data_IF_208431814889
#
_entry.id   IF_208431814889
#
_cell.length_a   1.000
_cell.length_b   1.000
_cell.length_c   1.000
_cell.angle_alpha   90.00
_cell.angle_beta   90.00
_cell.angle_gamma   90.00
#
_symmetry.space_group_name_H-M   'P 1'
#
loop_
_entity.id
_entity.type
_entity.pdbx_description
1 polymer ?
#
# COMPACT_ATOMS: atom_id res chain seq x y z
N UNK A 1 2.57 10.93 -11.08
CA UNK A 1 2.21 11.37 -9.34
C UNK A 1 2.71 12.87 -8.88
N UNK A 2 3.20 13.90 -9.61
CA UNK A 2 3.62 15.06 -8.74
C UNK A 2 3.14 15.87 -8.85
N UNK A 3 1.83 15.65 -9.52
CA UNK A 3 0.65 16.41 -10.25
C UNK A 3 0.10 17.02 -9.23
N UNK A 4 0.13 16.17 -8.00
CA UNK A 4 -0.69 16.39 -6.77
C UNK A 4 0.27 16.90 -5.47
N UNK A 5 0.15 17.54 -4.59
CA UNK A 5 1.19 18.11 -3.69
C UNK A 5 1.75 17.20 -2.72
N UNK A 6 0.70 16.41 -1.90
CA UNK A 6 1.36 15.69 -1.17
C UNK A 6 2.47 14.85 -2.17
N UNK A 7 2.25 13.84 -2.89
CA UNK A 7 2.83 13.37 -3.72
C UNK A 7 4.63 14.12 -4.03
N UNK A 8 4.40 15.03 -4.28
CA UNK A 8 5.48 15.92 -4.10
C UNK A 8 6.23 16.14 -2.97
N UNK A 9 5.56 16.16 -2.15
CA UNK A 9 6.45 16.59 -0.41
C UNK A 9 6.59 14.84 -0.17
N UNK A 10 5.87 13.67 -0.55
CA UNK A 10 6.58 12.41 -0.15
C UNK A 10 7.72 11.87 -1.14
N UNK A 11 7.67 12.31 -2.17
CA UNK A 11 9.15 12.19 -2.65
C UNK A 11 9.84 12.61 -2.92
N UNK A 12 9.98 14.23 -2.41
CA UNK A 12 10.66 14.85 -2.02
C UNK A 12 11.63 14.32 -0.43
N UNK A 13 10.97 14.15 0.60
CA UNK A 13 10.84 13.40 1.65
C UNK A 13 11.81 12.39 1.50
N UNK A 14 11.23 11.36 0.60
CA UNK A 14 12.12 10.50 0.41
C UNK A 14 13.24 10.60 -0.31
N UNK A 15 13.72 10.70 -1.50
CA UNK A 15 14.65 11.09 -2.54
C UNK A 15 15.60 11.98 -1.16
N UNK A 16 15.49 12.83 -0.47
CA UNK A 16 16.32 14.21 -0.04
C UNK A 16 17.15 13.04 1.52
N UNK A 17 16.35 11.53 2.13
CA UNK A 17 16.67 11.08 2.56
C UNK A 17 17.70 9.89 2.04
N UNK A 18 17.71 9.42 1.03
CA UNK A 18 18.28 8.77 0.15
C UNK A 18 19.35 9.51 -0.50
N UNK A 19 19.37 10.61 -0.77
CA UNK A 19 20.81 11.04 -1.54
C UNK A 19 21.67 11.19 -0.31
N UNK A 20 20.78 11.56 1.16
CA UNK A 20 22.22 11.85 2.29
C UNK A 20 22.48 10.08 2.60
N UNK A 21 22.38 9.45 2.46
CA UNK A 21 22.65 8.06 2.74
C UNK A 21 23.56 7.43 1.13
N UNK A 22 23.67 7.90 0.33
CA UNK A 22 24.19 7.03 -1.18
C UNK A 22 24.53 5.94 -1.60
N UNK A 23 23.58 5.08 -0.91
CA UNK A 23 23.69 3.64 -1.08
C UNK A 23 22.65 3.12 -1.23
N UNK A 24 21.36 3.18 -2.15
CA UNK A 24 19.92 2.59 -2.24
C UNK A 24 19.72 3.04 -3.92
N UNK A 25 19.20 2.51 -4.71
CA UNK A 25 18.61 2.69 -5.74
C UNK A 25 17.49 3.06 -5.56
N UNK A 26 17.31 3.77 -6.35
CA UNK A 26 15.58 4.92 -6.04
C UNK A 26 14.69 4.12 -6.58
N UNK A 27 13.54 4.16 -5.70
CA UNK A 27 12.37 3.61 -5.96
C UNK A 27 11.58 3.91 -7.53
N UNK A 28 11.46 2.96 -7.77
CA UNK A 28 10.60 2.48 -9.06
C UNK A 28 9.41 2.43 -8.79
N UNK A 29 8.70 1.98 -8.00
CA UNK A 29 7.49 1.97 -7.82
C UNK A 29 6.92 2.50 -6.59
N UNK A 30 5.21 2.37 -6.65
CA UNK A 30 5.13 3.44 -5.40
C UNK A 30 5.09 3.05 -3.93
N UNK A 31 4.59 1.11 -4.07
CA UNK A 31 5.16 0.92 -2.79
C UNK A 31 6.49 0.77 -2.23
N UNK A 32 7.30 0.42 -3.24
CA UNK A 32 8.99 0.93 -2.56
C UNK A 32 9.14 2.47 -2.31
N UNK A 33 8.43 3.31 -2.63
CA UNK A 33 8.02 4.95 -2.22
C UNK A 33 7.45 5.08 -0.41
N UNK A 34 6.27 4.74 -0.43
CA UNK A 34 6.09 4.40 0.87
C UNK A 34 6.70 3.76 1.86
N UNK A 35 7.55 2.32 0.92
CA UNK A 35 7.94 1.60 2.09
C UNK A 35 9.17 2.35 2.90
N UNK A 36 10.27 3.51 1.61
CA UNK A 36 11.44 4.26 2.33
C UNK A 36 10.67 5.83 3.26
N UNK A 37 9.40 5.94 2.81
CA UNK A 37 8.56 7.09 3.69
C UNK A 37 8.44 6.66 5.39
N UNK A 38 7.93 5.45 5.46
CA UNK A 38 7.66 4.76 6.71
C UNK A 38 8.60 4.37 7.74
N UNK A 39 10.03 4.28 6.70
CA UNK A 39 11.28 4.00 7.24
C UNK A 39 11.94 5.02 7.68
N UNK A 40 11.78 6.25 7.03
CA UNK A 40 12.04 7.74 7.17
C UNK A 40 11.38 7.95 8.45
N UNK A 41 9.95 7.98 8.35
CA UNK A 41 9.68 8.37 9.87
C UNK A 41 9.64 7.86 10.68
N UNK A 42 10.08 6.35 10.60
CA UNK A 42 9.84 5.51 12.00
C UNK A 42 11.74 5.73 12.51
N UNK A 43 12.38 5.92 11.75
CA UNK A 43 14.15 6.53 12.22
C UNK A 43 13.86 7.66 12.59
N UNK A 44 13.18 8.95 12.05
CA UNK A 44 13.16 10.13 12.58
C UNK A 44 12.80 10.59 13.93
N UNK A 45 11.68 9.06 14.08
CA UNK A 45 10.91 8.87 15.51
C UNK A 45 11.71 8.47 17.11
N UNK A 46 12.46 7.45 15.94
CA UNK A 46 13.57 7.03 17.39
C UNK A 46 14.72 7.51 17.40
N UNK A 47 15.12 8.39 16.64
CA UNK A 47 16.44 9.25 17.12
C UNK A 47 15.52 10.51 17.78
N UNK A 48 14.31 11.02 17.62
CA UNK A 48 13.32 12.25 18.80
C UNK A 48 13.48 11.74 19.69
N UNK A 49 12.88 10.94 20.18
CA UNK A 49 12.15 10.34 21.20
C UNK A 49 12.84 9.35 21.87
N UNK A 50 13.75 8.50 21.58
CA UNK A 50 14.65 7.32 22.07
C UNK A 50 15.73 7.32 22.54
N UNK A 51 16.40 8.70 22.16
CA UNK A 51 18.12 8.99 22.32
C UNK A 51 18.74 8.06 21.66
N UNK A 52 18.18 7.29 20.75
CA UNK A 52 18.79 6.07 20.19
C UNK A 52 19.32 5.85 18.35
N UNK A 53 20.82 6.63 18.70
CA UNK A 53 21.36 6.54 17.34
C UNK A 53 21.73 5.37 16.96
N UNK A 54 20.93 4.26 16.41
CA UNK A 54 20.87 3.06 16.35
C UNK A 54 21.13 3.14 14.60
N UNK A 55 22.17 2.13 14.26
CA UNK A 55 22.69 2.17 12.80
C UNK A 55 21.57 0.87 12.66
N UNK A 56 21.13 1.18 12.14
CA UNK A 56 20.13 0.18 11.60
C UNK A 56 18.48 0.32 11.39
N UNK A 57 17.50 -0.09 10.78
CA UNK A 57 16.25 -0.02 10.67
C UNK A 57 15.61 -0.73 12.15
N UNK A 58 15.79 -0.52 12.60
CA UNK A 58 14.86 -1.53 13.81
C UNK A 58 13.55 -0.59 13.90
N UNK A 59 12.76 -1.32 13.68
CA UNK A 59 11.47 -0.95 13.25
C UNK A 59 11.00 -1.08 15.09
N UNK A 60 10.39 -0.13 15.57
CA UNK A 60 9.36 -0.48 16.67
C UNK A 60 8.42 -1.30 15.75
N UNK A 61 8.51 -2.75 15.96
CA UNK A 61 7.34 -3.60 15.41
C UNK A 61 5.65 -3.45 15.82
N UNK A 62 6.04 -3.58 17.14
CA UNK A 62 4.98 -3.22 18.20
C UNK A 62 4.35 -1.67 17.21
N UNK A 63 4.86 -0.93 17.66
CA UNK A 63 3.97 0.86 17.19
C UNK A 63 3.65 0.53 15.48
N UNK A 64 4.34 0.06 14.33
CA UNK A 64 3.75 -0.11 13.18
C UNK A 64 3.08 -1.10 13.10
N UNK A 65 2.78 -2.03 13.31
CA UNK A 65 1.50 -2.89 13.58
C UNK A 65 0.65 -2.54 14.18
N UNK A 66 0.62 -1.83 15.78
CA UNK A 66 -0.49 -1.31 15.81
C UNK A 66 -0.94 -0.25 15.23
N UNK A 67 -0.23 0.60 14.20
CA UNK A 67 -0.57 1.99 13.56
C UNK A 67 -1.77 1.30 12.29
N UNK A 68 -0.94 0.13 11.77
CA UNK A 68 -1.23 -0.14 10.53
C UNK A 68 -2.39 -1.20 10.40
N UNK A 69 -2.85 -1.82 11.71
CA UNK A 69 -4.25 -2.59 12.78
C UNK A 69 -5.22 -0.82 12.53
N UNK A 70 -4.89 -0.20 12.72
CA UNK A 70 -5.86 0.92 13.27
C UNK A 70 -6.29 1.46 11.72
N UNK A 71 -5.05 1.79 10.84
CA UNK A 71 -5.27 1.88 9.21
C UNK A 71 -6.65 1.25 8.60
N UNK A 72 -5.95 -0.28 8.96
CA UNK A 72 -7.04 -1.27 7.98
C UNK A 72 -7.93 -1.25 8.86
N UNK A 73 -8.50 -0.97 9.84
CA UNK A 73 -9.80 -0.78 10.95
C UNK A 73 -10.43 0.23 10.22
N UNK A 74 -9.55 1.74 10.17
CA UNK A 74 -10.58 3.11 9.63
C UNK A 74 -10.51 3.11 8.02
N UNK A 75 -9.52 1.91 7.38
CA UNK A 75 -9.91 2.11 6.12
C UNK A 75 -11.27 0.95 5.62
N UNK A 76 -11.68 -0.13 6.24
CA UNK A 76 -12.34 -0.87 5.98
C UNK A 76 -13.99 -0.20 6.76
N UNK A 77 -14.08 0.49 7.54
CA UNK A 77 -15.18 1.60 7.74
C UNK A 77 -15.33 2.76 7.47
N UNK A 78 -14.49 3.05 6.57
CA UNK A 78 -14.48 4.12 5.48
C UNK A 78 -14.41 5.66 6.96
N UNK A 79 -13.59 5.37 7.43
CA UNK A 79 -13.67 6.25 8.06
C UNK A 79 -12.05 7.32 8.15
N UNK A 80 -11.86 8.36 8.00
CA UNK A 80 -10.98 9.47 7.86
C UNK A 80 -10.44 10.17 8.70
N UNK A 81 -11.40 10.14 10.08
CA UNK A 81 -10.97 10.59 11.47
C UNK A 81 -11.38 9.61 12.53
N UNK A 82 -10.66 9.39 13.54
CA UNK A 82 -10.86 9.03 14.77
C UNK A 82 -10.73 9.37 16.10
N UNK A 83 -11.02 8.61 16.95
CA UNK A 83 -11.13 9.13 18.22
C UNK A 83 -10.05 8.51 19.44
N UNK A 84 -9.84 9.08 20.68
CA UNK A 84 -8.69 8.31 21.06
C UNK A 84 -9.11 6.46 21.71
N UNK A 85 -10.75 6.40 21.79
CA UNK A 85 -11.29 5.23 21.81
C UNK A 85 -10.40 4.44 20.49
N UNK A 86 -10.72 4.53 19.37
CA UNK A 86 -9.79 3.81 18.12
C UNK A 86 -8.56 3.73 18.47
N UNK A 87 -7.59 4.43 19.04
CA UNK A 87 -6.78 4.28 19.36
C UNK A 87 -6.00 3.33 20.44
N UNK A 88 -6.78 3.35 21.58
CA UNK A 88 -6.86 2.46 22.92
C UNK A 88 -7.17 1.09 22.09
N UNK A 89 -8.40 0.49 21.41
CA UNK A 89 -8.52 -0.63 20.83
C UNK A 89 -7.33 -1.08 19.83
N UNK A 90 -6.75 -0.25 18.90
CA UNK A 90 -5.15 -0.49 18.36
C UNK A 90 -4.23 -0.84 19.10
N UNK A 91 -4.50 -0.61 20.17
CA UNK A 91 -3.62 -1.13 21.28
C UNK A 91 -2.51 0.13 21.42
N UNK A 92 -2.74 1.91 21.22
CA UNK A 92 -2.00 2.74 20.62
C UNK A 92 -2.26 3.39 21.95
N UNK A 93 -1.09 3.67 23.17
CA UNK A 93 -1.25 5.00 23.82
C UNK A 93 -1.52 6.47 23.03
N UNK A 94 -2.39 6.69 23.78
CA UNK A 94 -2.91 8.18 22.92
C UNK A 94 -2.15 9.76 23.30
N UNK A 95 -0.85 8.95 24.35
CA UNK A 95 0.62 9.93 24.46
C UNK A 95 1.15 9.40 23.19
N UNK A 96 1.62 8.15 22.58
CA UNK A 96 2.32 8.07 21.69
C UNK A 96 1.34 8.30 20.09
N UNK A 97 0.69 8.37 20.27
CA UNK A 97 0.09 8.95 18.83
C UNK A 97 0.19 10.56 18.44
N UNK A 98 1.05 11.26 19.18
CA UNK A 98 1.49 12.76 19.13
C UNK A 98 2.77 12.14 18.43
N UNK A 99 3.43 11.12 19.10
CA UNK A 99 4.86 10.86 18.27
C UNK A 99 5.02 10.13 17.09
N UNK A 100 3.83 9.49 16.19
CA UNK A 100 3.44 9.24 14.75
C UNK A 100 3.85 10.61 13.62
N UNK A 101 3.77 11.60 14.57
CA UNK A 101 4.21 12.90 13.66
C UNK A 101 4.81 12.66 12.22
N UNK A 102 3.74 12.89 10.84
CA UNK A 102 3.97 12.35 9.66
C UNK A 102 3.59 11.43 8.96
N UNK A 103 2.84 10.60 9.75
CA UNK A 103 1.98 9.70 9.30
C UNK A 103 0.52 9.47 9.65
N UNK A 104 0.32 10.20 11.11
CA UNK A 104 -0.65 10.03 11.92
C UNK A 104 -0.45 11.73 12.30
N UNK A 105 -1.69 12.60 12.55
CA UNK A 105 -2.08 13.86 12.83
C UNK A 105 -2.72 13.74 14.45
N UNK A 106 -2.78 14.28 15.34
CA UNK A 106 -3.96 15.27 16.41
C UNK A 106 -4.32 16.22 15.51
N UNK A 107 -5.36 16.60 15.57
CA UNK A 107 -6.21 17.56 15.52
C UNK A 107 -7.31 17.85 16.73
N UNK A 108 -7.44 19.01 16.93
CA UNK A 108 -8.48 19.58 17.94
C UNK A 108 -9.27 19.89 17.28
N UNK A 109 -11.22 19.23 17.89
CA UNK A 109 -12.19 19.49 17.37
C UNK A 109 -13.10 20.60 18.14
N UNK A 110 -12.89 21.64 18.09
CA UNK A 110 -13.81 22.85 18.68
C UNK A 110 -14.74 22.51 18.87
N UNK A 111 -15.26 21.94 19.73
CA UNK A 111 -16.54 21.90 19.92
C UNK A 111 -17.25 23.18 20.93
N UNK A 112 -16.76 24.19 21.78
CA UNK A 112 -17.06 24.78 22.83
C UNK A 112 -15.42 25.46 23.48
N UNK A 113 -15.36 26.65 24.27
CA UNK A 113 -14.03 26.93 24.51
C UNK A 113 -13.90 26.20 25.79
N UNK A 114 -14.32 25.10 26.57
CA UNK A 114 -14.34 24.57 27.61
C UNK A 114 -14.14 23.04 27.69
N UNK A 115 -14.20 22.82 26.29
CA UNK A 115 -14.51 21.22 25.98
C UNK A 115 -13.87 21.12 24.41
N UNK A 116 -12.68 20.90 24.58
CA UNK A 116 -11.92 20.29 22.96
C UNK A 116 -11.55 18.92 23.15
N UNK A 117 -12.28 18.02 22.06
CA UNK A 117 -12.08 16.77 21.72
C UNK A 117 -10.80 16.38 20.86
N UNK A 118 -9.91 15.74 21.18
CA UNK A 118 -9.00 15.29 20.16
C UNK A 118 -9.44 14.19 19.33
N UNK A 119 -8.96 14.51 17.88
CA UNK A 119 -9.52 13.81 17.12
C UNK A 119 -7.98 13.58 16.06
N UNK A 120 -8.13 12.34 15.36
CA UNK A 120 -6.93 12.01 14.81
C UNK A 120 -7.63 11.67 13.56
N UNK A 121 -6.24 11.84 12.17
CA UNK A 121 -6.40 11.16 11.24
C UNK A 121 -4.99 10.96 10.44
N UNK A 122 -4.85 9.96 9.77
CA UNK A 122 -3.87 9.81 9.14
C UNK A 122 -3.36 11.17 8.24
N UNK A 123 -2.03 11.63 7.83
CA UNK A 123 -1.83 12.73 7.31
C UNK A 123 -2.25 12.84 5.83
N UNK A 124 -2.54 11.94 4.76
CA UNK A 124 -2.80 11.37 3.97
C UNK A 124 -3.94 9.95 3.49
N UNK A 125 -4.57 9.70 3.13
CA UNK A 125 -5.22 7.99 2.66
C UNK A 125 -4.97 7.66 2.49
N UNK A 126 -3.85 8.07 1.58
CA UNK A 126 -2.64 6.99 0.46
C UNK A 126 -1.70 6.58 1.69
N UNK A 127 -1.14 7.38 3.10
CA UNK A 127 -0.45 6.61 4.01
C UNK A 127 -1.08 5.62 4.72
N UNK A 128 -2.46 6.13 4.63
CA UNK A 128 -3.64 5.10 5.78
C UNK A 128 -3.12 3.57 5.28
N UNK A 129 -4.35 3.99 3.92
CA UNK A 129 -3.91 2.60 2.54
C UNK A 129 -2.65 2.08 2.66
N UNK A 130 -1.48 2.66 2.59
CA UNK A 130 -0.41 1.72 2.65
C UNK A 130 0.34 1.32 4.00
N UNK A 131 -0.03 1.65 5.11
CA UNK A 131 -0.09 1.12 6.79
C UNK A 131 -1.08 0.02 6.76
N UNK A 132 -2.30 0.22 6.19
CA UNK A 132 -3.18 -1.08 6.19
C UNK A 132 -2.45 -1.92 5.33
N UNK A 133 -2.01 -2.34 4.15
CA UNK A 133 -1.77 -2.88 3.47
C UNK A 133 -0.29 -3.57 3.88
N UNK A 134 0.85 -3.17 5.07
CA UNK A 134 1.69 -3.51 5.56
C UNK A 134 1.11 -4.02 6.45
N UNK A 135 0.10 -3.99 7.59
CA UNK A 135 -0.82 -4.68 8.26
C UNK A 135 -1.37 -6.06 7.81
N UNK A 136 -2.03 -6.04 6.97
CA UNK A 136 -2.72 -7.15 6.23
C UNK A 136 -1.66 -7.89 5.89
N UNK A 137 -0.39 -7.48 5.07
CA UNK A 137 0.80 -8.14 4.60
C UNK A 137 1.42 -9.11 5.60
N UNK A 138 1.64 -8.32 7.03
CA UNK A 138 2.53 -8.93 7.86
C UNK A 138 1.82 -10.08 8.80
N UNK A 139 0.18 -9.50 8.86
CA UNK A 139 -1.07 -10.75 9.25
C UNK A 139 -0.90 -11.88 8.45
N UNK A 140 -0.83 -11.86 7.49
CA UNK A 140 -0.95 -13.09 6.92
C UNK A 140 0.50 -13.46 6.71
N UNK A 141 1.50 -13.33 6.64
CA UNK A 141 3.22 -13.75 6.18
C UNK A 141 3.56 -14.61 7.48
N UNK A 142 3.20 -14.11 8.83
CA UNK A 142 3.40 -13.95 9.85
C UNK A 142 2.46 -15.18 10.94
N UNK A 143 0.90 -14.98 10.60
CA UNK A 143 0.50 -15.44 11.49
C UNK A 143 -0.47 -16.40 10.59
N UNK A 144 -0.58 -16.19 9.21
CA UNK A 144 -1.29 -16.83 8.27
C UNK A 144 -2.69 -16.57 8.15
N UNK A 145 -2.85 -15.40 8.60
CA UNK A 145 -4.40 -14.64 8.85
C UNK A 145 -4.83 -14.21 7.36
N UNK A 146 -5.61 -14.29 6.27
CA UNK A 146 -5.66 -13.89 5.55
C UNK A 146 -7.67 -12.95 5.85
N UNK A 147 -6.82 -11.40 6.36
CA UNK A 147 -7.61 -10.76 6.70
C UNK A 147 -8.49 -9.90 5.58
N UNK A 148 -8.63 -10.45 3.85
CA UNK A 148 -9.25 -10.03 2.92
C UNK A 148 -10.05 -11.32 2.30
N UNK A 149 -10.07 -12.65 2.87
CA UNK A 149 -10.91 -13.32 2.92
C UNK A 149 -12.34 -13.20 3.86
N UNK A 150 -13.20 -12.91 2.80
CA UNK A 150 -14.63 -13.09 3.39
C UNK A 150 -15.81 -14.45 3.67
N UNK A 151 -14.94 -15.95 2.62
CA UNK A 151 -15.62 -17.00 2.77
C UNK A 151 -14.77 -18.07 3.99
N UNK A 152 -13.78 -17.22 4.58
CA UNK A 152 -12.58 -18.40 5.88
C UNK A 152 -12.70 -19.71 4.67
N UNK A 153 -11.76 -19.64 3.74
CA UNK A 153 -12.16 -20.73 2.87
C UNK A 153 -10.64 -21.05 3.93
N UNK A 154 -10.45 -22.47 4.00
CA UNK A 154 -9.96 -23.43 4.55
C UNK A 154 -8.22 -23.52 4.09
N UNK A 155 -8.46 -22.90 2.47
CA UNK A 155 -7.15 -22.65 1.97
C UNK A 155 -6.00 -21.39 1.98
N UNK A 156 -5.24 -21.28 2.55
CA UNK A 156 -4.50 -20.35 3.24
C UNK A 156 -3.11 -19.96 2.17
N UNK A 157 -2.85 -20.75 0.91
CA UNK A 157 -2.09 -20.66 -0.10
C UNK A 157 -1.64 -18.72 -0.37
N UNK A 158 -0.84 -18.53 -0.42
CA UNK A 158 -0.45 -17.15 -1.13
C UNK A 158 -1.24 -16.59 -2.46
N UNK A 159 -1.30 -17.40 -3.16
CA UNK A 159 -2.23 -17.48 -4.55
C UNK A 159 -3.94 -17.01 -3.98
N UNK A 160 -4.44 -17.69 -3.22
CA UNK A 160 -5.52 -17.57 -2.78
C UNK A 160 -5.66 -16.07 -1.98
N UNK A 161 -4.81 -15.75 -1.16
CA UNK A 161 -4.42 -14.65 -0.71
C UNK A 161 -4.56 -13.54 -1.36
N UNK A 162 -3.64 -13.28 -2.76
CA UNK A 162 -3.79 -12.20 -3.59
C UNK A 162 -4.89 -12.32 -4.44
N UNK A 163 -5.76 -13.60 -4.62
CA UNK A 163 -6.82 -13.31 -5.62
C UNK A 163 -7.79 -12.94 -5.11
N UNK A 164 -8.18 -13.21 -3.25
CA UNK A 164 -9.01 -12.69 -2.59
C UNK A 164 -9.49 -10.99 -2.33
N UNK A 165 -7.33 -10.76 -2.38
CA UNK A 165 -7.57 -9.24 -2.26
C UNK A 165 -8.31 -8.94 -3.15
N UNK A 166 -7.28 -9.40 -4.82
CA UNK A 166 -7.95 -8.21 -5.87
C UNK A 166 -9.44 -8.30 -6.21
N UNK A 167 -10.02 -9.50 -5.90
CA UNK A 167 -11.42 -9.87 -5.63
C UNK A 167 -12.54 -8.97 -4.98
N UNK A 168 -11.53 -8.68 -3.90
CA UNK A 168 -12.55 -7.44 -2.38
C UNK A 168 -11.93 -6.28 -3.39
N UNK A 169 -11.15 -6.08 -3.71
CA UNK A 169 -11.10 -4.61 -4.52
C UNK A 169 -12.16 -3.78 -5.42
N UNK A 170 -11.92 -5.49 -6.63
CA UNK A 170 -12.71 -5.19 -7.64
C UNK A 170 -14.66 -5.30 -7.46
N UNK A 171 -14.56 -5.63 -6.34
CA UNK A 171 -16.18 -5.71 -5.47
C UNK A 171 -16.50 -4.00 -4.83
N UNK A 172 -15.30 -3.42 -4.62
CA UNK A 172 -15.41 -2.13 -4.21
C UNK A 172 -16.19 -0.67 -5.11
N UNK A 173 -17.52 -0.74 -5.09
CA UNK A 173 -17.93 0.20 -5.77
C UNK A 173 -17.06 1.83 -5.89
N UNK A 174 -17.20 2.09 -4.61
CA UNK A 174 -16.21 3.29 -4.29
C UNK A 174 -14.61 3.35 -4.64
N UNK A 175 -14.05 2.21 -4.91
CA UNK A 175 -12.54 1.98 -5.33
C UNK A 175 -11.53 2.25 -3.80
N UNK A 176 -12.29 2.42 -2.94
CA UNK A 176 -11.71 2.80 -1.41
C UNK A 176 -10.44 1.64 -1.22
N UNK A 177 -10.46 0.39 -1.91
CA UNK A 177 -9.50 -0.54 -1.80
C UNK A 177 -8.17 -0.25 -2.99
N UNK A 178 -8.52 0.29 -4.09
CA UNK A 178 -7.52 0.14 -5.13
C UNK A 178 -6.02 0.51 -4.91
N UNK A 179 -5.53 1.62 -4.09
CA UNK A 179 -4.27 1.89 -3.59
C UNK A 179 -3.96 1.08 -2.48
N UNK A 180 -4.82 0.77 -1.92
CA UNK A 180 -4.90 -0.26 -1.28
C UNK A 180 -4.14 -1.92 -1.64
N UNK A 181 -4.89 -2.14 -2.54
CA UNK A 181 -4.49 -3.46 -3.25
C UNK A 181 -3.01 -3.25 -4.13
N UNK A 182 -2.72 -2.13 -4.65
CA UNK A 182 -1.74 -1.53 -5.30
C UNK A 182 -0.12 -2.24 -4.12
N UNK A 183 -0.42 -1.61 -2.93
CA UNK A 183 0.79 -2.05 -1.42
C UNK A 183 0.75 -3.18 -1.48
N UNK A 184 -0.42 -3.84 -1.28
CA UNK A 184 -0.61 -5.58 -1.23
C UNK A 184 0.43 -6.29 -1.80
N UNK A 185 -0.11 -5.42 -3.09
CA UNK A 185 0.50 -6.58 -4.14
C UNK A 185 2.08 -6.45 -4.50
N UNK A 186 2.37 -4.89 -4.27
CA UNK A 186 4.01 -4.40 -4.04
C UNK A 186 4.43 -5.05 -3.04
N UNK A 187 4.10 -5.00 -1.76
CA UNK A 187 4.94 -5.52 -0.78
C UNK A 187 4.99 -7.17 -0.86
N UNK A 188 4.48 -7.84 -2.13
CA UNK A 188 4.45 -9.27 -2.24
C UNK A 188 5.99 -9.83 -3.20
N UNK A 189 7.11 -8.80 -3.60
CA UNK A 189 7.91 -8.69 -4.28
C UNK A 189 9.03 -8.53 -3.10
N UNK A 190 9.65 -9.17 -3.51
CA UNK A 190 10.77 -9.78 -2.56
C UNK A 190 11.61 -8.68 -2.10
N UNK A 191 12.01 -7.76 -3.73
CA UNK A 191 12.74 -6.26 -3.28
C UNK A 191 12.02 -5.43 -2.46
N UNK A 192 10.77 -5.33 -1.89
CA UNK A 192 9.96 -4.72 -1.37
C UNK A 192 10.47 -5.21 0.09
N UNK A 193 10.35 -6.26 0.43
CA UNK A 193 10.22 -6.80 1.95
C UNK A 193 11.36 -6.67 2.39
N UNK A 194 13.08 -6.64 1.86
CA UNK A 194 13.99 -5.95 2.47
C UNK A 194 14.27 -5.25 2.90
N UNK A 195 13.11 -3.98 3.35
CA UNK A 195 13.02 -2.75 3.61
C UNK A 195 12.36 -3.29 5.19
N UNK A 196 11.36 -4.05 4.99
CA UNK A 196 10.27 -4.83 6.34
C UNK A 196 11.82 -6.09 6.49
N UNK A 197 12.74 -6.43 6.23
CA UNK A 197 13.01 -7.41 7.36
C UNK A 197 12.88 -7.48 8.77
N UNK A 198 12.87 -6.39 9.30
CA UNK A 198 12.86 -6.24 10.52
C UNK A 198 10.94 -6.60 11.27
N UNK A 199 9.94 -6.66 10.46
CA UNK A 199 9.07 -7.12 10.96
C UNK A 199 8.53 -8.40 10.42
N UNK A 200 9.33 -8.65 9.62
CA UNK A 200 8.76 -9.71 9.06
C UNK A 200 9.67 -11.47 9.69
N UNK A 201 8.80 -12.11 10.11
CA UNK A 201 9.18 -13.48 11.11
C UNK A 201 9.58 -14.87 10.37
N UNK A 202 8.83 -14.84 9.06
CA UNK A 202 8.74 -15.60 7.95
C UNK A 202 9.04 -14.65 6.60
N UNK A 203 9.84 -15.95 5.84
CA UNK A 203 9.60 -15.93 4.19
C UNK A 203 9.03 -16.36 3.23
N UNK A 204 7.93 -16.46 2.96
CA UNK A 204 6.82 -17.10 2.10
C UNK A 204 6.91 -16.88 0.68
N UNK A 205 7.80 -15.88 -0.20
CA UNK A 205 7.35 -15.29 -1.11
C UNK A 205 8.33 -16.39 -2.28
N UNK A 206 7.16 -17.04 -3.15
CA UNK A 206 7.99 -17.72 -4.23
C UNK A 206 7.53 -17.53 -5.50
N UNK A 207 8.51 -17.76 -6.61
CA UNK A 207 8.14 -17.25 -7.70
C UNK A 207 6.96 -17.34 -8.67
N UNK A 208 6.60 -18.79 -8.34
CA UNK A 208 5.00 -19.52 -8.83
C UNK A 208 4.31 -18.68 -8.32
N UNK A 209 3.65 -18.80 -6.81
CA UNK A 209 2.69 -17.98 -6.08
C UNK A 209 2.80 -16.49 -6.92
N UNK A 210 3.73 -15.59 -7.42
CA UNK A 210 3.82 -14.05 -8.07
C UNK A 210 3.64 -14.63 -9.53
N UNK A 211 3.86 -15.49 -10.65
CA UNK A 211 3.30 -15.81 -11.70
C UNK A 211 1.74 -15.79 -11.86
N UNK A 212 1.48 -16.84 -11.21
CA UNK A 212 -0.21 -16.86 -11.28
C UNK A 212 -0.91 -16.07 -10.70
N UNK A 213 -0.43 -14.81 -9.22
CA UNK A 213 -1.05 -13.72 -9.29
C UNK A 213 -1.20 -12.76 -10.61
N UNK A 214 -0.42 -12.91 -10.98
CA UNK A 214 0.29 -12.02 -12.12
C UNK A 214 -1.13 -12.24 -13.29
N UNK A 215 -0.98 -13.94 -13.56
CA UNK A 215 -1.74 -14.10 -14.40
C UNK A 215 -3.31 -13.85 -14.10
N UNK A 216 -3.83 -14.47 -12.91
CA UNK A 216 -5.02 -13.89 -12.69
C UNK A 216 -5.51 -12.44 -12.73
N UNK A 217 -4.44 -11.00 -12.57
CA UNK A 217 -4.50 -10.31 -12.51
C UNK A 217 -5.05 -9.79 -14.09
N UNK A 218 -4.23 -10.30 -15.43
CA UNK A 218 -4.60 -10.39 -16.46
C UNK A 218 -5.91 -10.60 -17.19
N UNK A 219 -6.52 -11.98 -16.78
CA UNK A 219 -7.49 -12.56 -16.61
C UNK A 219 -8.41 -11.77 -16.06
N UNK A 220 -8.23 -11.12 -14.43
CA UNK A 220 -9.23 -9.87 -14.84
C UNK A 220 -9.34 -8.42 -15.61
N UNK A 221 -8.35 -8.22 -16.16
CA UNK A 221 -8.40 -7.09 -16.85
C UNK A 221 -8.93 -7.83 -18.37
N UNK A 222 -8.89 -8.83 -18.35
CA UNK A 222 -9.38 -9.59 -20.15
C UNK A 222 -11.28 -9.94 -19.99
N UNK A 223 -11.77 -9.78 -18.21
CA UNK A 223 -13.34 -9.69 -18.17
C UNK A 223 -13.68 -8.19 -18.39
N UNK A 224 -13.15 -7.39 -19.00
CA UNK A 224 -13.11 -5.99 -19.48
C UNK A 224 -14.13 -5.67 -18.45
N UNK A 225 -13.59 -5.03 -16.42
CA UNK A 225 -14.37 -4.41 -15.88
C UNK A 225 -14.30 -3.06 -16.30
N UNK A 226 -15.19 -1.94 -15.09
CA UNK A 226 -14.93 -0.52 -15.85
C UNK A 226 -13.46 -0.06 -15.97
N UNK A 227 -13.69 0.78 -16.99
CA UNK A 227 -12.09 1.81 -17.20
C UNK A 227 -11.27 2.23 -15.89
N UNK A 228 -12.08 2.31 -15.03
CA UNK A 228 -11.18 2.93 -13.43
C UNK A 228 -10.49 1.60 -12.99
N UNK A 229 -11.41 0.36 -12.61
CA UNK A 229 -10.76 -0.70 -12.26
C UNK A 229 -9.80 -1.74 -13.18
N UNK A 230 -10.09 -1.29 -14.51
CA UNK A 230 -8.58 -1.54 -15.68
C UNK A 230 -7.86 -1.13 -15.27
N UNK A 231 -7.58 0.64 -14.97
CA UNK A 231 -6.59 1.05 -15.08
C UNK A 231 -5.69 0.69 -13.37
N UNK A 232 -6.63 0.35 -12.42
CA UNK A 232 -5.94 -0.16 -11.04
C UNK A 232 -5.46 -1.59 -11.59
N UNK A 233 -5.95 -2.40 -12.14
CA UNK A 233 -5.68 -3.35 -12.59
C UNK A 233 -4.03 -3.60 -13.06
N UNK A 234 -3.97 -2.53 -14.13
CA UNK A 234 -2.38 -2.63 -14.77
C UNK A 234 -1.47 -1.81 -13.96
N UNK A 235 -1.77 -0.85 -12.78
CA UNK A 235 -1.06 -0.37 -11.82
C UNK A 235 -0.60 -1.67 -10.93
N UNK A 236 -1.79 -2.55 -10.54
CA UNK A 236 -0.94 -3.34 -9.69
C UNK A 236 -0.10 -4.38 -10.49
N UNK A 237 0.03 -4.44 -11.77
CA UNK A 237 0.49 -5.41 -12.24
C UNK A 237 2.26 -4.52 -12.46
N UNK A 238 1.89 -3.20 -12.47
CA UNK A 238 3.53 -2.41 -12.78
C UNK A 238 3.79 -2.39 -11.00
N UNK A 239 3.08 -2.23 -9.95
CA UNK A 239 3.56 -2.84 -8.61
C UNK A 239 4.51 -3.78 -8.54
N UNK A 240 4.03 -5.02 -9.41
CA UNK A 240 4.72 -6.35 -9.75
C UNK A 240 5.72 -6.39 -10.29
N UNK A 241 6.26 -5.08 -11.26
CA UNK A 241 7.30 -5.36 -12.18
C UNK A 241 6.84 -6.37 -13.78
N UNK A 242 5.33 -6.34 -13.78
CA UNK A 242 5.11 -6.86 -14.97
C UNK A 242 4.52 -6.07 -15.82
N UNK A 243 5.36 -5.80 -16.63
CA UNK A 243 5.53 -4.96 -17.99
C UNK A 243 5.20 -5.73 -19.42
N UNK A 244 4.69 -6.65 -19.08
CA UNK A 244 4.54 -7.89 -20.28
C UNK A 244 3.54 -7.74 -20.98
N UNK A 245 1.89 -7.22 -20.13
CA UNK A 245 0.93 -7.09 -21.32
C UNK A 245 0.89 -5.49 -21.47
N UNK A 246 1.71 -4.30 -21.44
CA UNK A 246 1.53 -3.29 -21.78
C UNK A 246 2.75 -3.19 -22.72
N UNK A 247 4.01 -4.29 -22.74
CA UNK A 247 4.84 -4.30 -24.04
C UNK A 247 3.81 -5.28 -25.55
N UNK A 248 2.85 -6.52 -25.16
CA UNK A 248 2.59 -6.92 -25.87
C UNK A 248 1.65 -6.12 -26.24
N UNK A 249 0.53 -5.08 -25.71
CA UNK A 249 -0.45 -3.95 -26.72
C UNK A 249 0.38 -3.37 -27.77
N UNK A 250 2.10 -2.55 -27.17
CA UNK A 250 2.66 -1.78 -27.62
C UNK A 250 2.88 -2.28 -28.93
N UNK A 251 3.70 -3.62 -28.85
CA UNK A 251 4.05 -4.46 -29.95
C UNK A 251 3.24 -4.39 -31.23
N UNK A 252 1.87 -4.79 -30.70
CA UNK A 252 0.95 -4.68 -31.68
C UNK A 252 0.26 -3.23 -32.36
N UNK A 253 0.10 -2.18 -31.81
CA UNK A 253 0.82 -0.58 -32.10
C UNK A 253 1.49 -0.30 -33.44
N UNK A 254 2.96 -1.10 -32.76
CA UNK A 254 3.54 -0.52 -33.62
C UNK A 254 4.21 -1.51 -35.28
N UNK A 255 3.23 -2.49 -34.86
CA UNK A 255 3.43 -3.64 -36.08
C UNK A 255 2.38 -3.01 -37.39
N UNK A 256 1.49 -1.91 -36.84
CA UNK A 256 0.64 -1.76 -37.59
C UNK A 256 -0.26 -2.87 -38.62
N UNK A 257 -0.45 -3.89 -37.41
CA UNK A 257 -1.38 -4.91 -37.97
C UNK A 257 -2.90 -4.21 -38.06
N UNK A 258 -3.70 -3.98 -39.22
CA UNK A 258 -5.28 -3.94 -39.62
C UNK A 258 -5.50 -4.85 -38.63
N UNK A 259 -5.61 -5.78 -37.95
CA UNK A 259 -6.32 -6.67 -37.09
C UNK A 259 -6.13 -5.42 -35.51
N UNK A 260 -7.43 -5.06 -35.65
CA UNK A 260 -7.87 -4.83 -34.25
C UNK A 260 -7.27 -5.19 -32.82
N UNK A 261 -6.75 -4.87 -32.06
CA UNK A 261 -6.26 -5.98 -30.80
C UNK A 261 -7.70 -6.19 -30.31
N UNK A 262 -8.71 -7.24 -30.01
CA UNK A 262 -9.46 -7.24 -29.60
C UNK A 262 -9.24 -6.22 -27.83
N UNK A 263 -9.61 -5.59 -27.63
CA UNK A 263 -9.40 -4.35 -26.82
C UNK A 263 -10.82 -3.99 -26.71
N UNK A 264 -10.85 -4.08 -25.41
CA UNK A 264 -12.55 -3.25 -24.98
C UNK A 264 -12.37 -1.70 -24.73
N UNK A 265 -13.26 -0.77 -25.26
CA UNK A 265 -12.93 0.62 -24.64
C UNK A 265 -12.26 1.11 -23.11
N UNK A 266 -12.61 0.01 -22.05
CA UNK A 266 -12.28 0.23 -21.33
C UNK A 266 -10.45 -0.06 -21.22
N UNK A 267 -10.02 -0.92 -21.65
CA UNK A 267 -8.84 -1.78 -21.46
C UNK A 267 -8.19 -0.15 -22.60
N UNK A 268 -8.18 0.20 -23.12
CA UNK A 268 -7.56 1.30 -24.34
C UNK A 268 -7.47 2.19 -23.41
N UNK A 269 -8.62 2.77 -22.66
CA UNK A 269 -8.66 3.90 -21.54
C UNK A 269 -7.46 3.45 -20.64
N UNK A 270 -7.47 2.20 -19.96
CA UNK A 270 -6.84 1.84 -18.94
C UNK A 270 -4.94 2.15 -19.76
N UNK A 271 -5.10 1.64 -20.37
CA UNK A 271 -3.64 1.49 -21.12
C UNK A 271 -3.27 3.27 -21.55
N UNK A 272 -4.18 4.28 -22.30
CA UNK A 272 -3.50 5.29 -22.39
C UNK A 272 -2.85 5.97 -20.84
N UNK A 273 -4.02 5.68 -20.12
CA UNK A 273 -3.88 6.52 -18.99
C UNK A 273 -2.49 6.00 -18.26
N UNK A 274 -1.82 4.51 -17.84
CA UNK A 274 -0.75 3.77 -17.68
C UNK A 274 0.17 4.73 -18.28
N UNK A 275 0.24 4.79 -20.05
CA UNK A 275 1.40 5.14 -20.36
C UNK A 275 1.61 6.61 -20.47
N UNK A 276 0.79 7.22 -19.74
CA UNK A 276 1.09 9.03 -20.06
C UNK A 276 1.44 9.69 -18.35
#
# INVERSE_FOLDING_TARGET
MCHIPVFCWISATVLEHMLRHKREEMPKTLTEMYTHLVVFHTKQKNEKYLGKEETGPHWNEESILSLGKLAFQQLVNGNLIFYEEDLKEAGIDVNEASVYSGLCTQLFKEECVLYQDKVYCFVHLSIQEFLAAVYVFLSFINNNENLMDKLQTNDKSEVTFYKSAVDKALQSETGNLDLFLRFLLGLSLESNQKHLRGLQTKTRSSSQSHEETVKYIKEKIRENPSPERSINLFHCLNELNDHSLVEEIQSFLSSGSLSEPNLSPAQWSALVFVLL
#
